data_IF_562145169910
#
_entry.id   IF_562145169910
#
_cell.length_a   1.000
_cell.length_b   1.000
_cell.length_c   1.000
_cell.angle_alpha   90.00
_cell.angle_beta   90.00
_cell.angle_gamma   90.00
#
_symmetry.space_group_name_H-M   'P 1'
#
loop_
_entity.id
_entity.type
_entity.pdbx_description
1 polymer ?
#
# COMPACT_ATOMS: atom_id res chain seq x y z
N UNK A 1 16.91 35.52 -9.71
CA UNK A 1 17.21 34.41 -10.43
C UNK A 1 16.60 32.98 -10.44
N UNK A 2 16.10 32.58 -11.01
CA UNK A 2 15.33 31.11 -11.32
C UNK A 2 16.47 30.58 -12.21
N UNK A 3 16.80 29.26 -11.32
CA UNK A 3 18.09 28.50 -11.82
C UNK A 3 17.00 27.33 -12.72
N UNK A 4 17.28 27.78 -13.82
CA UNK A 4 16.26 26.65 -15.13
C UNK A 4 17.05 24.89 -14.68
N UNK A 5 18.06 24.62 -14.52
CA UNK A 5 18.51 23.57 -13.98
C UNK A 5 17.86 22.49 -12.40
N UNK A 6 17.74 23.34 -11.83
CA UNK A 6 17.03 23.38 -10.27
C UNK A 6 16.27 21.97 -10.55
N UNK A 7 15.40 22.23 -11.37
CA UNK A 7 14.13 21.41 -10.81
C UNK A 7 14.63 20.21 -12.03
N UNK A 8 15.71 20.24 -12.97
CA UNK A 8 15.90 18.86 -13.41
C UNK A 8 16.69 17.67 -12.75
N UNK A 9 16.98 18.70 -11.37
CA UNK A 9 17.70 17.71 -10.12
C UNK A 9 16.70 16.42 -9.49
N UNK A 10 15.23 17.09 -9.87
CA UNK A 10 14.28 16.17 -9.03
C UNK A 10 13.21 15.04 -10.22
N UNK A 11 12.60 14.20 -9.80
CA UNK A 11 11.97 13.73 -10.41
C UNK A 11 10.88 14.26 -11.33
N UNK A 12 10.71 14.46 -12.61
CA UNK A 12 10.06 15.40 -13.22
C UNK A 12 8.73 15.28 -13.67
N UNK A 13 8.25 14.37 -13.15
CA UNK A 13 6.64 14.14 -13.12
C UNK A 13 5.76 14.22 -12.43
N UNK A 14 6.32 15.30 -11.22
CA UNK A 14 5.54 15.72 -10.19
C UNK A 14 5.58 16.89 -9.66
N UNK A 15 6.35 17.46 -10.25
CA UNK A 15 7.00 19.27 -10.63
C UNK A 15 6.02 19.96 -10.76
N UNK A 16 5.14 20.39 -10.09
CA UNK A 16 3.88 21.43 -10.53
C UNK A 16 4.43 22.72 -9.61
N UNK A 17 3.87 23.78 -10.20
CA UNK A 17 3.75 25.06 -10.09
C UNK A 17 3.62 25.11 -8.58
N UNK A 18 4.46 25.92 -7.55
CA UNK A 18 4.18 25.76 -5.78
C UNK A 18 4.37 24.64 -5.19
N UNK A 19 5.23 23.42 -5.82
CA UNK A 19 5.67 22.40 -5.22
C UNK A 19 6.44 22.41 -4.10
N UNK A 20 6.42 21.68 -2.86
CA UNK A 20 7.43 21.59 -2.29
C UNK A 20 8.08 20.98 -2.08
N UNK A 21 9.61 21.05 -1.83
CA UNK A 21 10.52 19.65 -2.30
C UNK A 21 11.46 19.95 -0.64
N UNK A 22 11.21 18.58 -0.18
CA UNK A 22 12.35 18.42 1.11
C UNK A 22 13.54 17.85 0.73
N UNK A 23 14.31 17.58 1.07
CA UNK A 23 15.80 16.81 1.07
C UNK A 23 16.58 17.06 2.02
N UNK A 24 17.36 16.22 2.00
CA UNK A 24 18.24 15.27 2.98
C UNK A 24 19.63 15.11 2.04
N UNK A 25 20.49 14.65 2.45
CA UNK A 25 21.98 13.81 2.02
C UNK A 25 21.47 12.49 1.71
N UNK A 26 19.91 11.86 2.14
CA UNK A 26 19.73 10.25 1.97
C UNK A 26 19.25 10.66 0.58
N UNK A 27 17.26 11.34 0.67
CA UNK A 27 16.86 11.42 -0.06
C UNK A 27 15.96 12.94 -0.30
N UNK A 28 15.05 12.38 -1.28
CA UNK A 28 14.21 13.78 -1.43
C UNK A 28 12.42 13.67 -1.54
N UNK A 29 11.37 14.90 -1.05
CA UNK A 29 10.11 14.06 -1.49
C UNK A 29 10.24 15.40 -1.92
N UNK A 30 8.83 15.26 -3.03
CA UNK A 30 8.44 16.02 -4.07
C UNK A 30 6.40 16.23 -3.13
N UNK A 31 6.02 17.49 -2.67
CA UNK A 31 4.99 17.54 -2.17
C UNK A 31 4.16 18.64 -3.26
N UNK A 32 3.32 17.67 -4.10
CA UNK A 32 2.53 18.95 -5.32
C UNK A 32 1.60 19.95 -4.34
N UNK A 33 1.50 21.10 -4.95
CA UNK A 33 0.45 21.75 -4.49
C UNK A 33 -0.67 21.25 -3.86
N UNK A 34 -1.40 20.17 -4.90
CA UNK A 34 -2.57 19.41 -4.96
C UNK A 34 -2.70 18.92 -3.66
N UNK A 35 -1.24 18.38 -3.14
CA UNK A 35 -1.54 17.34 -2.05
C UNK A 35 -1.82 17.94 -0.95
N UNK A 36 -1.68 19.36 -0.58
CA UNK A 36 -1.64 20.03 0.68
C UNK A 36 -3.16 20.05 1.13
N UNK A 37 -4.34 19.60 -0.02
CA UNK A 37 -5.52 20.16 0.22
C UNK A 37 -6.71 18.81 0.21
N UNK A 38 -7.44 18.71 0.98
CA UNK A 38 -8.21 17.33 0.84
C UNK A 38 -9.61 18.17 0.35
N UNK A 39 -9.89 16.41 -0.94
CA UNK A 39 -11.03 17.33 -1.51
C UNK A 39 -12.13 15.79 -1.78
N UNK A 40 -13.19 16.28 -2.07
CA UNK A 40 -14.01 15.47 -1.97
C UNK A 40 -14.88 15.46 -3.75
N UNK A 41 -15.30 14.90 -3.90
CA UNK A 41 -16.13 14.55 -5.36
C UNK A 41 -17.72 14.81 -5.24
N UNK A 42 -18.44 15.98 -4.82
CA UNK A 42 -20.06 16.43 -5.42
C UNK A 42 -20.46 15.89 -6.38
N UNK A 43 -20.58 14.48 -6.32
CA UNK A 43 -21.58 13.58 -6.87
C UNK A 43 -22.76 14.46 -8.27
N UNK A 44 -23.24 14.93 -7.22
CA UNK A 44 -24.35 15.94 -7.87
C UNK A 44 -23.82 17.23 -9.18
N UNK A 45 -22.74 17.32 -8.59
CA UNK A 45 -22.11 18.62 -9.73
C UNK A 45 -20.85 17.88 -10.43
N UNK A 46 -20.66 17.10 -10.10
CA UNK A 46 -19.14 16.46 -10.74
C UNK A 46 -18.42 17.34 -10.28
N UNK A 47 -18.38 18.27 -9.46
CA UNK A 47 -17.33 19.01 -8.94
C UNK A 47 -16.84 18.91 -7.94
N UNK A 48 -14.80 19.11 -7.97
CA UNK A 48 -14.18 18.53 -6.99
C UNK A 48 -14.20 20.08 -6.04
N UNK A 49 -14.30 19.54 -4.93
CA UNK A 49 -14.58 20.48 -3.80
C UNK A 49 -13.47 20.59 -2.55
N UNK A 50 -12.67 21.62 -2.23
CA UNK A 50 -11.78 21.49 -1.44
C UNK A 50 -12.57 21.33 0.32
N UNK A 51 -11.45 20.17 1.20
CA UNK A 51 -12.77 19.94 2.26
C UNK A 51 -11.96 20.22 3.23
N UNK A 52 -10.25 19.95 3.04
CA UNK A 52 -9.52 20.49 4.46
C UNK A 52 -8.07 20.73 3.63
N UNK A 53 -7.33 21.03 4.86
CA UNK A 53 -5.76 21.33 4.50
C UNK A 53 -5.35 20.92 5.05
N UNK A 54 -4.13 19.76 4.89
CA UNK A 54 -3.66 18.65 4.64
C UNK A 54 -1.50 19.32 5.09
N UNK A 55 -1.65 20.59 4.75
CA UNK A 55 -0.30 21.24 4.26
C UNK A 55 0.61 20.28 5.82
N UNK A 56 0.25 20.50 6.82
CA UNK A 56 1.61 20.21 8.21
C UNK A 56 1.75 18.71 7.97
N UNK A 57 0.43 17.39 7.68
CA UNK A 57 0.82 15.96 7.13
C UNK A 57 1.83 16.23 6.23
N UNK A 58 1.51 16.98 5.19
CA UNK A 58 2.40 16.52 3.73
C UNK A 58 3.86 16.99 4.19
N UNK A 59 3.90 18.12 5.13
CA UNK A 59 5.34 18.37 5.29
C UNK A 59 6.04 17.81 6.49
N UNK A 60 5.22 17.23 7.80
CA UNK A 60 6.00 16.35 8.66
C UNK A 60 6.03 14.75 7.78
N UNK A 61 5.40 14.23 7.39
CA UNK A 61 5.75 12.91 6.03
C UNK A 61 6.71 12.66 5.75
N UNK A 62 6.77 14.19 5.00
CA UNK A 62 8.04 14.08 4.06
C UNK A 62 9.03 14.35 4.49
N UNK A 63 9.33 14.87 5.94
CA UNK A 63 10.48 15.36 6.70
C UNK A 63 10.67 13.18 7.19
N UNK A 64 9.85 12.94 7.94
CA UNK A 64 9.63 11.49 8.02
C UNK A 64 10.66 10.93 7.02
N UNK A 65 9.44 11.22 6.23
CA UNK A 65 10.39 10.10 4.95
C UNK A 65 12.04 10.12 4.33
N UNK A 66 12.76 11.56 4.55
CA UNK A 66 13.48 12.00 4.55
C UNK A 66 14.54 11.61 5.19
N UNK A 67 14.24 11.76 6.64
CA UNK A 67 15.19 11.27 7.52
C UNK A 67 15.45 9.72 7.83
N UNK A 68 14.30 9.51 7.94
CA UNK A 68 13.69 7.40 7.85
C UNK A 68 15.41 6.84 7.53
N UNK A 69 15.88 5.89 8.02
CA UNK A 69 16.38 4.74 7.43
C UNK A 69 15.66 3.64 7.36
N UNK A 70 14.86 3.59 8.08
CA UNK A 70 14.21 2.15 7.72
C UNK A 70 12.35 2.46 7.19
N UNK A 71 12.26 1.98 6.14
CA UNK A 71 10.81 2.55 5.22
C UNK A 71 10.31 1.30 5.71
N UNK A 72 9.00 0.82 5.87
CA UNK A 72 8.26 -0.32 6.30
C UNK A 72 7.94 -0.83 5.02
N UNK A 73 8.00 -1.85 4.63
CA UNK A 73 7.06 -2.30 3.14
C UNK A 73 6.08 -3.46 4.05
N UNK A 74 4.94 -3.57 2.68
CA UNK A 74 3.97 -4.08 2.59
C UNK A 74 3.80 -4.90 1.52
N UNK A 75 3.61 -6.18 1.55
CA UNK A 75 3.47 -7.13 0.32
C UNK A 75 1.87 -7.40 -0.59
N UNK A 76 1.48 -7.07 -1.20
CA UNK A 76 0.50 -7.58 -1.79
C UNK A 76 0.53 -8.37 -2.49
N UNK A 77 -0.22 -9.44 -2.27
CA UNK A 77 -0.03 -11.25 -2.39
C UNK A 77 -1.02 -11.66 -3.51
N UNK A 78 -0.94 -11.77 -5.12
CA UNK A 78 -1.55 -12.21 -6.06
C UNK A 78 -1.07 -13.95 -6.33
N UNK A 79 -2.17 -13.94 -7.32
CA UNK A 79 -2.29 -15.27 -7.96
C UNK A 79 -3.62 -16.11 -7.66
N UNK A 80 -4.16 -15.77 -6.79
CA UNK A 80 -5.56 -16.23 -6.56
C UNK A 80 -6.76 -15.73 -7.05
N UNK A 81 -6.78 -14.87 -8.24
CA UNK A 81 -7.29 -13.70 -8.42
C UNK A 81 -8.01 -12.81 -7.53
N UNK A 82 -7.32 -12.17 -6.61
CA UNK A 82 -6.87 -11.21 -5.53
C UNK A 82 -7.75 -10.04 -6.64
N UNK A 83 -8.50 -9.10 -5.45
CA UNK A 83 -8.99 -7.72 -6.09
C UNK A 83 -7.59 -6.96 -6.01
N UNK A 84 -7.55 -6.09 -6.84
CA UNK A 84 -6.64 -4.80 -6.74
C UNK A 84 -7.17 -4.15 -5.88
N UNK A 85 -6.14 -3.37 -4.93
CA UNK A 85 -6.62 -2.38 -3.87
C UNK A 85 -6.88 -1.19 -4.87
N UNK A 86 -7.85 -0.33 -4.49
CA UNK A 86 -8.07 1.50 -4.81
C UNK A 86 -7.21 1.77 -5.22
N UNK A 87 -7.06 3.01 -5.61
CA UNK A 87 -5.94 4.28 -5.55
C UNK A 87 -5.69 5.23 -4.39
N UNK A 88 -6.87 5.27 -3.67
CA UNK A 88 -7.13 6.03 -2.47
C UNK A 88 -6.03 4.98 -1.91
N UNK A 89 -6.75 3.86 -1.51
CA UNK A 89 -5.62 2.76 -0.46
C UNK A 89 -4.15 3.12 -0.88
N UNK A 90 -3.61 2.84 -1.98
CA UNK A 90 -2.11 2.69 -2.24
C UNK A 90 -1.83 4.25 -1.88
N UNK A 91 -2.71 5.55 -2.53
CA UNK A 91 -2.27 6.98 -2.04
C UNK A 91 -2.27 6.81 -0.92
N UNK A 92 -2.67 6.47 -0.04
CA UNK A 92 -2.84 6.36 1.56
C UNK A 92 -1.52 5.80 2.10
N UNK A 93 -0.97 4.38 1.62
CA UNK A 93 0.22 4.14 2.00
C UNK A 93 1.43 4.62 1.41
N UNK A 94 1.64 4.87 0.12
CA UNK A 94 2.29 6.30 0.36
C UNK A 94 2.52 7.71 0.86
N UNK A 95 1.58 8.10 1.12
CA UNK A 95 1.44 9.16 2.41
C UNK A 95 2.15 9.17 3.26
N UNK A 96 1.56 7.74 4.22
CA UNK A 96 2.48 7.23 5.23
C UNK A 96 4.19 6.62 5.08
N UNK A 97 4.06 6.99 3.76
CA UNK A 97 6.07 6.92 3.54
C UNK A 97 6.02 4.91 3.72
N UNK A 98 4.99 3.97 3.66
CA UNK A 98 4.38 2.91 3.52
C UNK A 98 5.19 1.97 1.86
N UNK A 99 6.05 1.62 1.88
CA UNK A 99 6.56 0.81 0.40
C UNK A 99 5.44 -0.20 0.45
N UNK A 100 5.24 -0.63 -0.65
CA UNK A 100 4.14 -1.62 -1.08
C UNK A 100 5.25 -2.22 -2.94
N UNK A 101 5.19 -3.46 -2.32
CA UNK A 101 4.88 -4.12 -3.92
C UNK A 101 4.07 -5.80 -3.98
N UNK A 102 3.72 -5.95 -5.29
CA UNK A 102 3.10 -7.06 -5.74
C UNK A 102 3.64 -8.42 -6.09
N UNK A 103 3.23 -9.22 -5.12
CA UNK A 103 3.96 -10.29 -5.40
C UNK A 103 3.09 -11.77 -5.80
N UNK A 104 3.80 -13.02 -6.73
CA UNK A 104 3.36 -14.05 -6.59
C UNK A 104 3.99 -15.18 -6.10
N UNK A 105 3.23 -15.88 -4.89
CA UNK A 105 4.34 -16.66 -3.84
C UNK A 105 4.37 -18.02 -4.46
N UNK A 106 3.72 -18.26 -6.00
CA UNK A 106 4.54 -18.91 -6.98
C UNK A 106 6.09 -18.56 -7.30
N UNK A 107 6.03 -17.74 -7.23
CA UNK A 107 7.98 -17.33 -7.71
C UNK A 107 8.91 -16.93 -6.78
N UNK A 108 8.45 -16.76 -5.77
CA UNK A 108 9.11 -17.00 -4.24
C UNK A 108 8.62 -18.45 -3.02
N UNK A 109 10.23 -18.50 -2.54
CA UNK A 109 10.48 -19.54 -2.34
C UNK A 109 9.74 -19.46 -0.59
N UNK A 110 9.38 -18.31 -0.09
CA UNK A 110 8.87 -17.49 1.23
C UNK A 110 8.52 -16.50 1.02
N UNK A 111 7.96 -15.79 1.66
CA UNK A 111 7.31 -14.20 1.75
C UNK A 111 8.79 -13.78 2.46
N UNK A 112 9.07 -12.49 1.71
CA UNK A 112 10.30 -11.47 1.88
C UNK A 112 10.55 -11.70 3.31
N UNK A 113 11.92 -11.33 3.86
CA UNK A 113 11.87 -11.66 5.49
C UNK A 113 12.00 -9.64 5.47
N UNK A 114 12.12 -8.55 4.36
CA UNK A 114 11.42 -7.34 4.89
C UNK A 114 10.23 -6.75 4.68
N UNK A 115 9.15 -8.22 4.74
CA UNK A 115 7.59 -8.14 5.16
C UNK A 115 7.30 -7.48 6.53
N UNK A 116 7.04 -6.88 6.53
CA UNK A 116 6.43 -5.50 7.86
C UNK A 116 4.75 -6.12 7.98
N UNK A 117 4.34 -6.57 6.51
CA UNK A 117 2.72 -6.92 6.56
C UNK A 117 2.49 -7.07 5.08
N UNK A 118 1.91 -8.22 5.12
CA UNK A 118 1.21 -9.04 3.95
C UNK A 118 -0.35 -8.42 3.94
N UNK A 119 -0.41 -8.18 2.31
CA UNK A 119 -2.20 -7.92 2.12
C UNK A 119 -2.55 -9.22 1.34
N UNK A 120 -3.47 -9.56 1.27
CA UNK A 120 -4.52 -10.83 0.48
C UNK A 120 -6.29 -10.08 0.70
N UNK A 121 -6.14 -9.39 -0.43
CA UNK A 121 -7.49 -8.58 -0.67
C UNK A 121 -8.37 -9.67 -1.71
N UNK A 122 -9.58 -9.98 -0.93
CA UNK A 122 -10.85 -10.84 -1.45
C UNK A 122 -10.15 -12.38 -2.64
N UNK A 123 -9.44 -12.96 -2.27
CA UNK A 123 -9.38 -13.76 -3.30
C UNK A 123 -10.49 -14.64 -4.07
N UNK A 124 -10.40 -14.80 -5.18
CA UNK A 124 -11.70 -15.58 -5.65
C UNK A 124 -11.22 -17.46 -6.07
N UNK A 125 -9.46 -17.50 -5.98
CA UNK A 125 -9.73 -18.95 -6.32
C UNK A 125 -8.80 -19.78 -5.00
N UNK A 126 -9.05 -20.64 -4.44
CA UNK A 126 -8.44 -21.21 -3.43
C UNK A 126 -6.52 -21.63 -3.77
N UNK A 127 -5.80 -21.29 -2.54
CA UNK A 127 -4.18 -21.52 -2.64
C UNK A 127 -3.85 -22.49 -2.75
N UNK A 128 -2.79 -22.76 -3.32
CA UNK A 128 -2.30 -23.53 -3.59
C UNK A 128 -1.48 -23.97 -1.57
N UNK A 129 -1.68 -25.72 -1.48
CA UNK A 129 -1.07 -26.28 -0.36
C UNK A 129 0.25 -25.45 0.27
N UNK A 130 0.93 -25.48 -1.07
CA UNK A 130 2.57 -24.44 -0.87
C UNK A 130 2.17 -23.23 -0.49
N UNK A 131 1.39 -22.46 -1.18
CA UNK A 131 1.22 -21.06 -0.84
C UNK A 131 0.50 -20.69 0.11
N UNK A 132 -0.10 -21.48 0.78
CA UNK A 132 -0.67 -21.21 2.24
C UNK A 132 -0.39 -21.54 3.27
N UNK A 133 0.80 -23.03 2.96
CA UNK A 133 2.26 -22.93 4.37
C UNK A 133 3.00 -21.55 3.98
N UNK A 134 3.43 -21.24 3.34
CA UNK A 134 4.15 -19.76 3.39
C UNK A 134 3.48 -18.60 3.90
N UNK A 135 2.21 -18.60 3.91
CA UNK A 135 1.74 -17.85 4.34
C UNK A 135 1.51 -17.68 6.01
N UNK A 136 0.88 -19.14 5.99
CA UNK A 136 0.85 -19.70 7.91
C UNK A 136 2.26 -19.45 8.26
N UNK A 137 3.32 -19.98 7.52
CA UNK A 137 5.25 -19.77 8.13
C UNK A 137 5.32 -18.35 8.87
N UNK A 138 4.91 -17.54 7.67
CA UNK A 138 5.05 -16.09 7.78
C UNK A 138 4.66 -15.27 8.95
N UNK A 139 3.32 -16.04 9.34
CA UNK A 139 2.08 -15.51 10.22
C UNK A 139 2.40 -16.41 11.58
N UNK A 140 2.94 -17.47 11.62
CA UNK A 140 3.59 -18.06 12.64
C UNK A 140 4.99 -17.67 13.50
N UNK A 141 5.85 -17.25 12.63
CA UNK A 141 6.76 -16.36 12.70
C UNK A 141 6.93 -14.85 13.58
N UNK A 142 5.83 -14.31 13.56
CA UNK A 142 5.16 -13.10 14.03
C UNK A 142 4.99 -11.97 13.38
N UNK A 143 4.95 -12.53 11.48
CA UNK A 143 4.19 -11.39 10.59
C UNK A 143 3.13 -11.15 10.51
N UNK A 144 2.48 -10.20 10.22
CA UNK A 144 1.01 -9.45 9.89
C UNK A 144 0.33 -9.64 8.88
N UNK A 145 -0.67 -9.41 8.87
CA UNK A 145 -1.50 -9.77 7.44
C UNK A 145 -2.48 -8.60 7.37
N UNK A 146 -3.03 -8.25 6.62
CA UNK A 146 -4.87 -7.68 6.35
C UNK A 146 -4.88 -8.54 5.22
N UNK A 147 -6.40 -9.27 5.91
CA UNK A 147 -7.00 -10.50 4.88
C UNK A 147 -8.69 -9.61 4.86
N UNK A 148 -8.64 -9.19 4.13
CA UNK A 148 -10.24 -9.46 3.26
C UNK A 148 -10.79 -10.79 2.05
N UNK A 149 -12.08 -10.64 2.71
CA UNK A 149 -12.81 -11.62 1.90
C UNK A 149 -13.98 -11.38 1.25
N UNK A 150 -14.60 -11.67 0.11
CA UNK A 150 -15.66 -11.55 -0.11
C UNK A 150 -16.30 -12.73 -0.59
N UNK A 151 -17.60 -13.16 -1.08
CA UNK A 151 -18.45 -14.19 -0.76
C UNK A 151 -18.62 -14.55 -1.70
N UNK A 152 -17.51 -15.93 -2.23
CA UNK A 152 -17.33 -16.98 -3.50
C UNK A 152 -18.20 -18.03 -3.38
N UNK A 153 -18.44 -18.65 -4.59
CA UNK A 153 -19.68 -19.97 -4.53
C UNK A 153 -18.57 -20.77 -5.28
N UNK A 154 -17.31 -20.72 -4.51
CA UNK A 154 -16.06 -22.30 -3.80
C UNK A 154 -15.99 -22.53 -3.00
N UNK A 155 -15.34 -23.66 -2.85
CA UNK A 155 -14.91 -24.08 -1.39
C UNK A 155 -13.22 -23.78 -1.80
N UNK A 156 -12.63 -23.08 -0.80
CA UNK A 156 -11.12 -22.43 -0.51
C UNK A 156 -10.82 -22.94 0.38
N UNK A 157 -10.68 -24.34 0.96
CA UNK A 157 -10.13 -24.90 2.05
C UNK A 157 -8.19 -24.90 2.81
N UNK A 158 -7.56 -24.60 1.42
CA UNK A 158 -6.30 -23.93 1.92
C UNK A 158 -6.51 -22.95 2.23
N UNK A 159 -7.13 -21.39 2.15
CA UNK A 159 -7.74 -20.55 2.39
C UNK A 159 -7.60 -20.31 3.56
N UNK A 160 -9.61 -21.16 3.41
CA UNK A 160 -9.63 -21.34 5.02
C UNK A 160 -8.16 -21.84 5.95
N UNK A 161 -7.74 -22.77 5.87
CA UNK A 161 -6.53 -23.10 6.73
C UNK A 161 -5.83 -22.03 7.03
N UNK A 162 -5.43 -21.23 6.58
CA UNK A 162 -4.84 -20.01 6.94
C UNK A 162 -5.71 -19.18 7.97
N UNK A 163 -6.89 -18.71 7.13
CA UNK A 163 -8.04 -18.34 8.48
C UNK A 163 -7.77 -19.18 9.90
N UNK A 164 -8.08 -20.17 9.65
CA UNK A 164 -8.44 -21.20 10.84
C UNK A 164 -7.24 -20.94 11.94
N UNK A 165 -5.82 -20.60 11.62
CA UNK A 165 -4.93 -20.39 12.71
C UNK A 165 -5.41 -19.54 13.57
N UNK A 166 -5.80 -18.82 13.16
CA UNK A 166 -6.18 -17.64 13.86
C UNK A 166 -8.02 -17.75 14.76
N UNK A 167 -8.03 -19.21 14.76
CA UNK A 167 -9.55 -19.46 15.07
C UNK A 167 -10.75 -18.53 14.14
N UNK A 168 -10.66 -18.53 12.84
CA UNK A 168 -11.80 -18.18 11.92
C UNK A 168 -12.36 -18.77 11.35
N UNK A 169 -13.31 -19.24 11.25
CA UNK A 169 -14.28 -19.95 9.52
C UNK A 169 -14.64 -19.15 9.25
N UNK A 170 -14.99 -19.41 7.75
CA UNK A 170 -15.68 -18.75 6.84
C UNK A 170 -17.47 -19.88 7.11
N UNK A 171 -18.07 -18.85 7.60
CA UNK A 171 -19.72 -19.58 7.25
C UNK A 171 -20.33 -19.22 6.22
N UNK A 172 -20.31 -20.91 5.24
CA UNK A 172 -21.30 -20.84 4.03
C UNK A 172 -22.38 -20.43 4.44
N UNK A 173 -23.31 -19.64 3.39
CA UNK A 173 -24.63 -18.93 3.08
C UNK A 173 -25.50 -19.80 2.89
#
# INVERSE_FOLDING_TARGET
MVNPQFASSYSTTNLSQNSLIVETSKRYKVISYSDMYETEIDYSTYSQNVTGYDGEGQLTSAIAYCTSDDMPKVYMITGHNEYTLDSGFTTALEKENIDYETISLMEYDAIPEDAECIIIHAPEKDFSEDDANKVIEYLNNGGKALITTEYVDIQMPNFEKILSEFGLTIQSG
#
